data_IF_246521248453
#
_entry.id   IF_246521248453
#
_cell.length_a   1.000
_cell.length_b   1.000
_cell.length_c   1.000
_cell.angle_alpha   90.00
_cell.angle_beta   90.00
_cell.angle_gamma   90.00
#
_symmetry.space_group_name_H-M   'P 1'
#
loop_
_entity.id
_entity.type
_entity.pdbx_description
1 polymer ?
#
# COMPACT_ATOMS: atom_id res chain seq x y z
N UNK A 1 -27.76 7.69 7.32
CA UNK A 1 -26.25 8.93 7.59
C UNK A 1 -25.58 8.64 6.33
N UNK A 2 -24.71 9.59 6.35
CA UNK A 2 -23.91 10.38 5.76
C UNK A 2 -22.64 9.85 5.18
N UNK A 3 -21.86 9.24 4.31
CA UNK A 3 -20.06 9.34 4.14
C UNK A 3 -19.40 10.67 3.35
N UNK A 4 -18.82 11.88 4.21
CA UNK A 4 -18.16 12.60 2.77
C UNK A 4 -16.42 11.89 3.05
N UNK A 5 -15.90 12.54 1.52
CA UNK A 5 -14.74 12.44 1.61
C UNK A 5 -13.77 14.34 2.42
N UNK A 6 -12.87 14.28 2.38
CA UNK A 6 -11.76 14.85 2.98
C UNK A 6 -12.11 16.52 2.62
N UNK A 7 -12.57 16.50 1.45
CA UNK A 7 -13.04 17.87 0.60
C UNK A 7 -14.56 18.22 0.32
N UNK A 8 -15.30 17.84 1.18
CA UNK A 8 -16.63 17.58 1.67
C UNK A 8 -17.32 17.05 0.45
N UNK A 9 -17.23 16.56 -0.35
CA UNK A 9 -17.81 15.51 -1.40
C UNK A 9 -18.96 14.66 -0.78
N UNK A 10 -19.89 14.99 -0.69
CA UNK A 10 -21.52 13.44 -0.31
C UNK A 10 -20.75 11.97 -1.10
N UNK A 11 -20.38 11.22 -0.70
CA UNK A 11 -20.01 9.81 -1.33
C UNK A 11 -21.08 9.05 -1.06
N UNK A 12 -21.76 9.03 -0.28
CA UNK A 12 -23.29 8.19 0.02
C UNK A 12 -23.91 8.67 1.14
N UNK A 13 -25.35 8.27 0.97
CA UNK A 13 -26.36 9.21 2.42
C UNK A 13 -27.48 7.99 2.17
N UNK A 14 -28.52 8.20 3.09
CA UNK A 14 -29.35 7.26 3.17
C UNK A 14 -30.80 8.35 2.84
N UNK A 15 -31.74 7.83 2.20
CA UNK A 15 -33.37 8.53 2.70
C UNK A 15 -34.54 7.52 2.43
N UNK A 16 -35.17 7.83 3.32
CA UNK A 16 -36.43 6.94 3.11
C UNK A 16 -36.07 5.45 3.20
N UNK A 17 -34.95 5.13 3.90
CA UNK A 17 -34.42 3.82 3.47
C UNK A 17 -33.73 3.15 2.82
N UNK A 18 -33.86 3.78 1.86
CA UNK A 18 -32.71 3.27 0.94
C UNK A 18 -31.56 4.29 0.80
N UNK A 19 -30.18 3.41 0.31
CA UNK A 19 -29.15 4.16 0.10
C UNK A 19 -28.61 4.76 -0.96
N UNK A 20 -28.32 5.50 -1.33
CA UNK A 20 -27.67 6.65 -2.31
C UNK A 20 -26.21 7.04 -2.18
N UNK A 21 -25.64 7.38 -3.77
CA UNK A 21 -24.06 7.47 -4.03
C UNK A 21 -24.32 8.83 -5.05
N UNK A 22 -22.96 9.23 -4.59
CA UNK A 22 -22.62 10.24 -5.00
C UNK A 22 -22.86 10.67 -6.26
N UNK A 23 -23.38 12.06 -7.13
CA UNK A 23 -23.84 11.88 -8.48
C UNK A 23 -22.89 11.41 -9.85
N UNK A 24 -21.73 11.69 -9.45
CA UNK A 24 -20.25 11.32 -10.65
C UNK A 24 -20.24 10.19 -10.30
N UNK A 25 -20.70 9.03 -11.68
CA UNK A 25 -19.89 7.70 -11.71
C UNK A 25 -19.32 7.18 -11.59
N UNK A 26 -18.09 8.14 -11.74
CA UNK A 26 -16.73 7.75 -11.75
C UNK A 26 -16.36 7.73 -10.63
N UNK A 27 -16.63 8.88 -9.74
CA UNK A 27 -16.69 8.58 -7.87
C UNK A 27 -17.14 7.51 -7.47
N UNK A 28 -18.21 7.58 -8.10
CA UNK A 28 -18.52 5.92 -7.14
C UNK A 28 -18.07 4.73 -7.58
N UNK A 29 -17.55 5.00 -8.41
CA UNK A 29 -16.77 3.70 -8.69
C UNK A 29 -15.05 3.47 -8.13
N UNK A 30 -14.75 4.60 -8.53
CA UNK A 30 -13.18 4.79 -7.74
C UNK A 30 -13.32 4.66 -6.12
N UNK A 31 -14.81 5.00 -5.18
CA UNK A 31 -14.83 4.92 -3.88
C UNK A 31 -15.44 3.51 -3.74
N UNK A 32 -15.84 2.87 -4.68
CA UNK A 32 -16.63 1.64 -4.26
C UNK A 32 -16.13 0.42 -2.98
N UNK A 33 -14.81 0.24 -3.50
CA UNK A 33 -13.83 -0.57 -1.90
C UNK A 33 -13.91 0.36 -0.63
N UNK A 34 -13.78 1.31 -0.60
CA UNK A 34 -13.51 2.48 0.16
C UNK A 34 -14.82 2.37 1.20
N UNK A 35 -16.22 2.94 0.09
CA UNK A 35 -17.12 3.12 0.67
C UNK A 35 -18.17 2.21 1.05
N UNK A 36 -18.25 1.18 0.09
CA UNK A 36 -19.12 0.06 -0.06
C UNK A 36 -20.31 0.07 -0.80
N UNK A 37 -21.04 -1.14 -1.19
CA UNK A 37 -22.17 -1.60 -1.97
C UNK A 37 -23.18 -1.55 -0.96
N UNK A 38 -24.38 -1.62 -1.41
CA UNK A 38 -25.84 -1.73 -1.10
C UNK A 38 -26.03 -3.39 -0.40
N UNK A 39 -25.26 -4.14 -1.25
CA UNK A 39 -25.82 -5.32 -0.44
C UNK A 39 -24.79 -5.85 0.39
N UNK A 40 -23.58 -5.16 0.72
CA UNK A 40 -22.61 -5.17 1.01
C UNK A 40 -21.66 -6.97 1.03
N UNK A 41 -21.51 -6.90 -0.01
CA UNK A 41 -20.19 -8.13 -0.79
C UNK A 41 -19.04 -7.26 -0.27
N UNK A 42 -18.87 -6.33 -0.34
CA UNK A 42 -17.47 -5.70 -0.11
C UNK A 42 -17.42 -5.78 1.60
N UNK A 43 -16.02 -6.59 2.13
CA UNK A 43 -16.46 -6.60 3.56
C UNK A 43 -15.68 -5.94 4.66
N UNK A 44 -14.20 -5.26 3.72
CA UNK A 44 -13.41 -4.41 4.32
C UNK A 44 -14.02 -2.93 3.70
N UNK A 45 -14.81 -2.44 4.24
CA UNK A 45 -15.78 -0.75 4.14
C UNK A 45 -16.14 -0.15 4.49
N UNK A 46 -15.97 0.94 4.52
CA UNK A 46 -16.50 1.99 5.73
C UNK A 46 -18.36 1.84 6.06
N UNK A 47 -19.17 1.54 5.26
CA UNK A 47 -20.64 1.46 5.21
C UNK A 47 -20.54 0.07 6.28
N UNK A 48 -20.33 -0.83 5.73
CA UNK A 48 -20.53 -2.08 6.73
C UNK A 48 -19.75 -2.10 7.82
N UNK A 49 -18.35 -1.15 8.10
CA UNK A 49 -17.86 -0.88 9.23
C UNK A 49 -18.70 -0.05 10.16
N UNK A 50 -18.96 0.88 9.94
CA UNK A 50 -19.77 1.61 10.52
C UNK A 50 -21.35 1.77 10.42
N UNK A 51 -21.96 0.69 10.19
CA UNK A 51 -23.17 0.49 9.56
C UNK A 51 -24.16 1.04 10.84
N UNK A 52 -23.76 0.46 12.22
CA UNK A 52 -24.67 0.64 13.09
C UNK A 52 -24.44 2.59 13.09
N UNK A 53 -23.49 3.22 13.03
CA UNK A 53 -23.11 4.81 13.38
C UNK A 53 -24.35 5.24 12.43
N UNK A 54 -24.09 4.74 11.04
CA UNK A 54 -24.91 5.78 9.82
C UNK A 54 -26.41 4.87 9.91
N UNK A 55 -26.65 3.83 10.80
CA UNK A 55 -28.32 3.50 10.77
C UNK A 55 -29.04 4.32 11.78
N UNK A 56 -28.10 4.98 12.60
CA UNK A 56 -28.77 5.73 13.86
C UNK A 56 -29.57 5.34 15.23
N UNK A 57 -28.81 3.33 15.08
CA UNK A 57 -28.88 2.75 15.86
C UNK A 57 -28.28 2.63 17.52
N UNK A 58 -29.17 3.37 18.64
CA UNK A 58 -28.43 3.09 19.72
C UNK A 58 -28.96 2.13 20.73
N UNK A 59 -28.03 1.14 20.97
CA UNK A 59 -27.89 0.01 21.70
C UNK A 59 -28.14 0.19 23.53
N UNK A 60 -28.68 1.69 23.93
CA UNK A 60 -29.01 2.03 24.97
C UNK A 60 -30.49 2.39 25.05
N UNK A 61 -30.81 3.03 23.79
CA UNK A 61 -32.27 3.59 23.92
C UNK A 61 -33.66 2.60 23.23
N UNK A 62 -32.76 1.49 22.42
CA UNK A 62 -33.45 0.76 21.29
C UNK A 62 -34.06 1.62 20.55
N UNK A 63 -34.98 1.72 19.56
CA UNK A 63 -35.75 2.03 18.49
C UNK A 63 -36.55 3.30 18.66
N UNK A 64 -35.66 4.48 18.31
CA UNK A 64 -35.95 5.96 17.85
C UNK A 64 -36.79 6.37 18.85
N UNK A 65 -36.04 7.48 19.89
CA UNK A 65 -36.84 8.14 20.94
C UNK A 65 -37.27 9.28 20.73
N UNK A 66 -37.01 9.97 19.55
CA UNK A 66 -37.07 11.82 19.25
C UNK A 66 -36.75 11.34 17.30
N UNK A 67 -37.71 12.39 16.77
CA UNK A 67 -37.49 12.24 15.22
C UNK A 67 -35.78 13.12 14.81
N UNK A 68 -35.40 13.84 15.74
CA UNK A 68 -34.08 14.47 15.36
C UNK A 68 -32.94 13.06 15.44
N UNK A 69 -33.16 11.56 16.81
CA UNK A 69 -32.50 10.95 16.77
C UNK A 69 -32.49 9.60 15.21
N UNK A 70 -33.51 9.96 14.69
CA UNK A 70 -34.06 8.95 13.44
C UNK A 70 -32.76 9.39 12.35
N UNK A 71 -32.03 10.40 12.19
CA UNK A 71 -31.05 10.84 11.01
C UNK A 71 -29.65 9.93 11.77
N UNK A 72 -29.35 8.92 10.94
CA UNK A 72 -27.96 8.07 11.08
C UNK A 72 -27.21 9.43 10.81
N UNK A 73 -25.67 8.97 11.76
CA UNK A 73 -24.32 9.54 11.73
C UNK A 73 -24.09 9.95 10.37
N UNK A 74 -22.72 11.08 10.70
CA UNK A 74 -22.17 11.58 9.64
C UNK A 74 -20.49 10.57 9.75
N UNK A 75 -19.51 10.22 8.69
CA UNK A 75 -18.58 9.41 8.20
C UNK A 75 -18.02 10.15 7.64
N UNK A 76 -16.77 11.17 7.90
CA UNK A 76 -15.85 11.92 7.04
C UNK A 76 -14.82 11.27 7.34
N UNK A 77 -14.35 10.95 6.07
CA UNK A 77 -12.98 10.52 5.67
C UNK A 77 -11.88 11.16 5.39
N UNK A 78 -10.77 10.49 5.19
CA UNK A 78 -9.54 11.03 4.80
C UNK A 78 -9.35 10.67 3.12
N UNK A 79 -9.57 10.33 2.75
CA UNK A 79 -10.04 9.84 1.64
C UNK A 79 -10.19 10.88 0.60
N UNK A 80 -9.42 11.43 -0.81
CA UNK A 80 -9.78 12.45 -1.36
C UNK A 80 -10.77 11.73 -2.39
N UNK A 81 -12.14 11.91 -3.12
CA UNK A 81 -12.89 10.99 -3.92
C UNK A 81 -12.06 11.59 -5.19
N UNK A 82 -11.42 12.84 -5.48
CA UNK A 82 -10.70 13.28 -6.94
C UNK A 82 -9.33 12.82 -7.00
N UNK A 83 -8.62 12.31 -6.24
CA UNK A 83 -7.34 11.42 -6.22
C UNK A 83 -7.74 10.25 -6.48
N UNK A 84 -9.17 9.60 -6.40
CA UNK A 84 -9.43 7.86 -6.25
C UNK A 84 -9.99 8.47 -7.54
N UNK A 85 -10.69 8.95 -7.71
CA UNK A 85 -10.89 8.96 -9.40
C UNK A 85 -9.71 8.69 -10.55
N UNK A 86 -8.64 10.14 -10.23
CA UNK A 86 -7.54 9.50 -11.26
C UNK A 86 -6.50 8.65 -10.91
N UNK A 87 -7.08 7.38 -9.82
CA UNK A 87 -6.23 6.23 -9.51
C UNK A 87 -7.27 5.41 -10.13
N UNK A 88 -8.24 5.30 -10.41
CA UNK A 88 -9.08 4.36 -10.90
C UNK A 88 -8.88 4.81 -12.41
N UNK A 89 -8.77 6.17 -13.36
CA UNK A 89 -8.60 5.74 -14.25
C UNK A 89 -7.36 5.73 -15.01
N UNK A 90 -6.43 5.98 -14.08
CA UNK A 90 -4.71 5.30 -14.31
C UNK A 90 -4.72 3.73 -14.40
N UNK A 91 -4.90 3.06 -13.63
CA UNK A 91 -5.64 1.28 -13.31
C UNK A 91 -6.33 1.02 -14.76
N UNK A 92 -7.58 1.74 -15.15
CA UNK A 92 -7.77 1.21 -16.25
C UNK A 92 -8.46 -0.09 -15.79
N UNK A 93 -8.68 -1.47 -16.67
CA UNK A 93 -8.97 -2.28 -16.98
C UNK A 93 -8.11 -3.38 -16.27
N UNK A 94 -7.16 -2.94 -15.80
CA UNK A 94 -5.70 -3.47 -15.28
C UNK A 94 -6.59 -4.01 -13.65
N UNK A 95 -6.58 -5.22 -12.80
CA UNK A 95 -6.57 -5.61 -11.64
C UNK A 95 -5.27 -4.56 -10.99
N UNK A 96 -5.81 -4.25 -9.53
CA UNK A 96 -4.75 -3.90 -8.98
C UNK A 96 -4.79 -3.32 -7.50
N UNK A 97 -4.06 -2.33 -6.76
CA UNK A 97 -4.43 -1.56 -5.93
C UNK A 97 -3.31 -0.43 -5.68
N UNK A 98 -4.34 0.80 -5.56
CA UNK A 98 -3.03 2.17 -5.31
C UNK A 98 -3.30 2.37 -3.81
N UNK A 99 -2.74 2.56 -2.92
CA UNK A 99 -3.08 3.56 -1.36
C UNK A 99 -1.96 4.77 -1.43
N UNK A 100 -2.19 5.85 -1.01
CA UNK A 100 -0.97 6.58 -0.53
C UNK A 100 -1.88 7.57 0.64
N UNK A 101 -0.75 7.73 1.34
CA UNK A 101 -1.23 8.11 2.79
C UNK A 101 -0.06 9.06 3.07
N UNK A 102 -0.51 10.71 4.01
CA UNK A 102 0.38 10.93 4.39
C UNK A 102 0.76 11.01 5.66
N UNK A 103 2.77 10.20 5.69
CA UNK A 103 3.24 9.95 6.77
C UNK A 103 3.47 10.52 8.04
N UNK A 104 2.96 11.53 8.32
CA UNK A 104 3.19 12.99 9.16
C UNK A 104 1.97 13.11 9.90
N UNK A 105 0.99 12.41 9.00
CA UNK A 105 -0.96 13.13 9.93
C UNK A 105 -1.65 11.33 9.74
N UNK A 106 -0.87 10.21 9.27
CA UNK A 106 -1.72 9.11 8.79
C UNK A 106 -2.93 9.33 7.97
N UNK A 107 -3.57 10.43 7.62
CA UNK A 107 -4.13 10.20 6.51
C UNK A 107 -3.99 9.64 5.36
N UNK A 108 -5.29 8.60 5.33
CA UNK A 108 -5.15 7.90 3.68
C UNK A 108 -5.34 8.76 2.84
N UNK A 109 -4.61 9.30 1.76
CA UNK A 109 -5.70 10.09 0.38
C UNK A 109 -6.09 9.19 -0.86
N UNK A 110 -5.84 8.10 -0.80
CA UNK A 110 -6.07 7.23 -1.70
C UNK A 110 -6.46 5.95 -1.48
N UNK A 111 -7.09 4.92 -1.76
CA UNK A 111 -7.65 3.71 -1.12
C UNK A 111 -8.28 3.44 -2.64
N UNK A 112 -7.79 2.69 -3.51
CA UNK A 112 -8.61 2.23 -4.98
C UNK A 112 -8.20 0.94 -5.22
N UNK A 113 -9.31 0.13 -5.41
CA UNK A 113 -8.80 -1.15 -5.62
C UNK A 113 -9.21 -1.15 -7.18
N UNK A 114 -9.24 -2.47 -7.64
CA UNK A 114 -9.60 -3.06 -9.17
C UNK A 114 -9.80 -4.71 -9.43
N UNK A 115 -10.47 -4.66 -10.05
CA UNK A 115 -12.08 -4.49 -11.19
C UNK A 115 -12.75 -3.77 -9.81
N UNK A 116 -13.47 -2.41 -10.33
CA UNK A 116 -14.67 -2.26 -9.80
C UNK A 116 -15.70 -1.65 -10.60
N UNK A 117 -17.07 -1.59 -10.08
CA UNK A 117 -18.12 -0.95 -10.61
C UNK A 117 -18.94 -0.27 -9.93
N UNK A 118 -19.99 0.72 -10.74
CA UNK A 118 -20.66 1.82 -10.67
C UNK A 118 -21.85 1.17 -9.25
N UNK A 119 -21.78 1.23 -7.96
CA UNK A 119 -22.58 0.81 -6.71
C UNK A 119 -24.55 1.28 -7.29
N UNK A 120 -24.17 2.04 -8.22
CA UNK A 120 -25.80 2.68 -8.20
C UNK A 120 -26.17 1.93 -9.84
N UNK A 121 -25.03 1.42 -10.59
CA UNK A 121 -25.37 0.84 -11.93
C UNK A 121 -24.85 -0.54 -11.65
N UNK A 122 -24.90 -1.20 -10.88
CA UNK A 122 -24.71 -2.12 -11.11
C UNK A 122 -24.55 -3.20 -12.09
N UNK A 123 -23.33 -3.45 -12.91
CA UNK A 123 -23.43 -4.48 -13.74
C UNK A 123 -24.13 -6.03 -13.33
N UNK A 124 -24.60 -6.63 -14.29
CA UNK A 124 -24.52 -8.19 -14.22
C UNK A 124 -23.09 -8.73 -13.99
N UNK A 125 -22.85 -9.31 -12.92
CA UNK A 125 -21.73 -10.10 -12.10
C UNK A 125 -21.60 -11.33 -12.49
N UNK A 126 -20.75 -11.60 -13.48
CA UNK A 126 -20.55 -13.20 -13.53
C UNK A 126 -19.32 -13.62 -12.60
N UNK A 127 -19.42 -14.25 -11.53
CA UNK A 127 -17.95 -14.43 -10.47
C UNK A 127 -16.88 -15.13 -11.12
N UNK A 128 -17.22 -15.93 -12.25
CA UNK A 128 -16.21 -16.75 -12.93
C UNK A 128 -15.93 -15.40 -13.70
N UNK A 129 -15.88 -14.55 -14.41
CA UNK A 129 -15.22 -14.16 -15.70
C UNK A 129 -14.31 -13.24 -15.20
N UNK A 130 -13.33 -13.14 -16.20
CA UNK A 130 -12.01 -12.36 -15.41
C UNK A 130 -11.86 -11.40 -15.91
N UNK A 131 -13.37 -10.65 -16.14
CA UNK A 131 -13.28 -8.88 -15.79
C UNK A 131 -14.03 -8.63 -14.79
N UNK A 132 -14.35 -9.36 -13.65
CA UNK A 132 -15.39 -9.14 -12.44
C UNK A 132 -14.46 -9.87 -11.10
N UNK A 133 -13.28 -10.65 -11.67
CA UNK A 133 -12.92 -11.70 -10.69
C UNK A 133 -12.39 -10.99 -9.51
N UNK A 134 -13.21 -11.27 -8.67
CA UNK A 134 -12.68 -10.40 -7.45
C UNK A 134 -12.87 -9.18 -7.41
N UNK A 135 -13.84 -8.85 -7.76
CA UNK A 135 -14.29 -7.65 -7.54
C UNK A 135 -14.56 -7.12 -6.19
N UNK A 136 -15.42 -8.29 -5.75
CA UNK A 136 -15.62 -7.69 -4.27
C UNK A 136 -14.64 -7.24 -2.83
N UNK A 137 -13.35 -7.90 -3.72
CA UNK A 137 -12.12 -8.11 -2.30
C UNK A 137 -11.44 -6.65 -2.62
N UNK A 138 -11.27 -6.02 -1.66
CA UNK A 138 -10.73 -4.88 -1.06
C UNK A 138 -9.22 -5.00 -1.25
N UNK A 139 -8.44 -4.80 -2.36
CA UNK A 139 -7.08 -5.30 -2.67
C UNK A 139 -5.97 -4.50 -2.21
N UNK A 140 -6.53 -3.42 -1.41
CA UNK A 140 -6.01 -2.81 -0.78
C UNK A 140 -5.47 -3.40 0.73
N UNK A 141 -6.56 -3.50 1.59
CA UNK A 141 -6.65 -3.94 2.68
C UNK A 141 -6.53 -5.86 2.81
N UNK A 142 -6.46 -6.36 1.66
CA UNK A 142 -7.13 -7.85 1.49
C UNK A 142 -6.22 -8.45 0.77
N UNK A 143 -5.41 -7.73 -0.41
CA UNK A 143 -4.75 -8.34 -1.04
C UNK A 143 -3.17 -8.75 -0.70
N UNK A 144 -3.26 -10.05 -1.02
CA UNK A 144 -1.68 -10.68 -0.64
C UNK A 144 -0.96 -10.86 -1.94
N UNK A 145 0.59 -10.44 -2.62
CA UNK A 145 1.32 -10.78 -3.65
C UNK A 145 2.54 -10.82 -3.23
N UNK A 146 3.28 -11.81 -4.38
CA UNK A 146 4.38 -11.95 -3.83
C UNK A 146 5.42 -10.14 -4.22
N UNK A 147 6.28 -9.86 -3.21
CA UNK A 147 6.60 -8.49 -3.31
C UNK A 147 7.56 -8.63 -4.52
N UNK A 148 8.02 -9.52 -5.19
CA UNK A 148 9.65 -9.10 -5.35
C UNK A 148 10.51 -7.93 -5.12
N UNK A 149 11.23 -7.44 -6.10
CA UNK A 149 12.09 -6.56 -5.83
C UNK A 149 11.94 -5.55 -4.58
N UNK A 150 10.41 -5.08 -4.39
CA UNK A 150 10.34 -4.59 -2.98
C UNK A 150 11.02 -4.99 -1.77
N UNK A 151 10.52 -6.53 -1.61
CA UNK A 151 11.02 -6.78 -0.13
C UNK A 151 12.74 -6.40 0.03
N UNK A 152 13.35 -5.79 -1.27
CA UNK A 152 14.65 -5.87 -0.77
C UNK A 152 15.29 -4.53 0.01
N UNK A 153 13.78 -4.04 0.48
CA UNK A 153 13.58 -2.63 1.31
C UNK A 153 13.83 -3.18 2.19
N UNK A 154 13.18 -4.55 3.03
CA UNK A 154 13.35 -4.98 4.61
C UNK A 154 14.74 -6.02 4.33
N UNK A 155 15.16 -6.07 3.28
CA UNK A 155 16.66 -6.86 3.60
C UNK A 155 17.79 -6.22 3.32
N UNK A 156 17.62 -4.55 2.72
CA UNK A 156 18.78 -3.56 2.79
C UNK A 156 18.13 -3.00 4.18
N UNK A 157 17.32 -2.90 5.00
CA UNK A 157 17.03 -2.90 6.59
C UNK A 157 18.02 -3.47 7.58
N UNK A 158 17.42 -4.70 7.22
CA UNK A 158 18.10 -5.39 7.98
C UNK A 158 19.90 -5.99 8.03
N UNK A 159 20.26 -5.63 6.68
CA UNK A 159 21.87 -5.97 6.33
C UNK A 159 22.53 -4.57 6.86
N UNK A 160 21.62 -3.34 6.68
CA UNK A 160 22.45 -1.93 7.38
C UNK A 160 22.55 -1.98 9.12
N UNK A 161 21.41 -2.58 9.97
CA UNK A 161 21.46 -3.10 11.15
C UNK A 161 22.35 -4.37 11.30
N UNK A 162 22.84 -4.83 10.83
CA UNK A 162 23.48 -5.98 10.99
C UNK A 162 25.06 -6.22 10.41
N UNK A 163 24.87 -5.70 9.56
CA UNK A 163 26.26 -5.89 8.86
C UNK A 163 27.17 -4.74 9.14
N UNK A 164 28.07 -4.80 9.68
CA UNK A 164 29.00 -3.93 10.33
C UNK A 164 29.83 -2.91 8.95
N UNK A 165 30.24 -3.49 7.54
CA UNK A 165 31.10 -2.88 6.83
C UNK A 165 30.07 -2.88 5.24
N UNK A 166 28.43 -3.38 5.76
CA UNK A 166 27.86 -3.65 4.41
C UNK A 166 27.55 -2.27 3.41
N UNK A 167 27.85 -0.84 4.39
CA UNK A 167 27.80 0.36 3.12
C UNK A 167 29.07 0.61 2.32
N UNK A 168 30.74 0.00 2.85
CA UNK A 168 32.09 0.17 2.33
C UNK A 168 32.43 -0.88 1.21
N UNK A 169 31.65 -2.10 1.47
CA UNK A 169 31.81 -3.33 0.90
C UNK A 169 31.52 -3.21 -0.85
N UNK A 170 32.27 -3.62 -1.30
CA UNK A 170 32.28 -3.96 -2.86
C UNK A 170 31.77 -5.62 -2.98
N UNK A 171 30.94 -5.22 -3.92
CA UNK A 171 30.34 -7.00 -4.96
C UNK A 171 30.52 -7.17 -6.16
N UNK A 172 30.53 -7.79 -6.78
CA UNK A 172 30.53 -8.58 -8.11
C UNK A 172 29.16 -9.52 -8.53
N UNK A 173 28.89 -8.26 -9.50
CA UNK A 173 27.61 -9.42 -10.00
C UNK A 173 28.10 -9.83 -11.50
N UNK A 174 28.07 -11.33 -11.75
CA UNK A 174 28.34 -12.00 -12.76
C UNK A 174 27.00 -12.46 -13.66
N UNK A 175 26.08 -12.13 -13.21
CA UNK A 175 24.68 -12.35 -14.06
C UNK A 175 23.84 -13.35 -13.14
N UNK A 176 24.57 -13.67 -11.72
CA UNK A 176 23.79 -15.26 -10.94
C UNK A 176 24.79 -15.03 -9.67
N UNK A 177 24.28 -15.87 -8.88
CA UNK A 177 24.82 -16.02 -7.39
C UNK A 177 24.87 -17.57 -6.65
N UNK A 178 25.65 -18.32 -6.59
CA UNK A 178 26.21 -19.42 -6.53
C UNK A 178 25.66 -19.53 -4.97
N UNK A 179 24.88 -20.10 -4.67
CA UNK A 179 24.80 -20.70 -3.56
C UNK A 179 24.94 -22.07 -3.42
N UNK A 180 24.93 -23.08 -1.72
CA UNK A 180 25.88 -23.86 -1.45
C UNK A 180 24.88 -25.11 -2.16
N UNK A 181 23.24 -25.17 -2.32
CA UNK A 181 22.43 -25.71 -3.30
C UNK A 181 22.05 -25.24 -4.08
N UNK A 182 21.79 -24.40 -4.60
CA UNK A 182 21.30 -23.37 -6.12
C UNK A 182 22.14 -22.75 -6.29
N UNK A 183 21.43 -21.90 -7.92
CA UNK A 183 21.86 -21.12 -8.62
C UNK A 183 20.71 -19.87 -8.45
N UNK A 184 20.87 -18.70 -7.95
CA UNK A 184 20.09 -17.47 -8.04
C UNK A 184 20.40 -16.96 -9.34
N UNK A 185 19.60 -16.49 -10.22
CA UNK A 185 20.34 -15.68 -11.58
C UNK A 185 19.58 -13.93 -11.34
N UNK A 186 20.44 -13.18 -12.07
CA UNK A 186 20.37 -11.95 -11.90
C UNK A 186 19.56 -11.82 -13.03
N UNK A 187 18.93 -10.21 -13.02
CA UNK A 187 18.08 -9.51 -14.42
C UNK A 187 19.55 -9.10 -15.29
N UNK A 188 20.90 -8.97 -14.96
CA UNK A 188 21.44 -8.59 -15.66
C UNK A 188 22.89 -8.56 -15.35
N UNK A 189 23.83 -8.66 -15.73
CA UNK A 189 25.78 -8.71 -15.34
C UNK A 189 25.61 -7.06 -14.81
N UNK A 190 26.02 -6.85 -13.74
CA UNK A 190 26.27 -5.13 -13.20
C UNK A 190 27.49 -5.30 -13.03
N UNK A 191 28.70 -6.38 -12.76
CA UNK A 191 30.17 -5.89 -12.99
C UNK A 191 30.03 -5.10 -11.23
N UNK A 192 31.36 -4.52 -10.95
CA UNK A 192 31.66 -3.82 -9.44
C UNK A 192 30.61 -2.73 -9.31
N UNK A 193 29.87 -3.30 -7.84
CA UNK A 193 28.79 -2.20 -7.34
C UNK A 193 28.87 -1.95 -5.78
N UNK A 194 28.81 -1.38 -5.46
CA UNK A 194 28.36 -1.28 -3.76
C UNK A 194 26.77 -1.49 -3.30
N UNK A 195 26.60 -1.59 -2.19
CA UNK A 195 25.53 -1.41 -1.41
C UNK A 195 24.29 -0.77 -2.40
N UNK A 196 24.38 0.57 -2.04
CA UNK A 196 23.42 1.25 -2.84
C UNK A 196 23.09 1.44 -3.98
N UNK A 197 24.35 1.07 -4.84
CA UNK A 197 24.08 0.74 -6.49
C UNK A 197 23.06 -0.52 -6.34
N UNK A 198 23.58 -1.86 -5.96
CA UNK A 198 23.02 -2.85 -6.06
C UNK A 198 21.57 -2.74 -5.83
N UNK A 199 20.78 -1.57 -4.92
CA UNK A 199 19.43 -1.29 -4.85
C UNK A 199 19.06 -1.08 -5.76
N UNK A 200 20.16 0.54 -6.29
CA UNK A 200 19.56 1.02 -7.64
C UNK A 200 19.05 -0.19 -8.67
N UNK A 201 20.49 -0.90 -8.88
CA UNK A 201 20.29 -1.73 -9.98
C UNK A 201 19.23 -2.98 -9.83
N UNK A 202 18.79 -2.83 -8.37
CA UNK A 202 18.07 -4.27 -7.98
C UNK A 202 18.49 -5.65 -8.54
N UNK A 203 19.81 -5.53 -7.91
CA UNK A 203 20.68 -7.11 -8.26
C UNK A 203 20.35 -7.64 -7.53
N UNK A 204 19.90 -9.10 -8.43
CA UNK A 204 19.20 -10.36 -7.11
C UNK A 204 20.96 -10.98 -6.69
N UNK A 205 21.42 -10.78 -7.23
CA UNK A 205 23.09 -11.71 -6.98
C UNK A 205 23.53 -11.15 -5.68
N UNK A 206 23.44 -9.59 -5.30
CA UNK A 206 24.08 -9.41 -4.03
C UNK A 206 23.31 -9.24 -2.99
N UNK A 207 21.58 -9.02 -3.22
CA UNK A 207 21.13 -9.49 -2.66
C UNK A 207 20.60 -10.57 -1.59
N UNK A 208 20.62 -11.53 -3.03
CA UNK A 208 20.80 -13.21 -2.22
C UNK A 208 21.76 -13.20 -1.68
N UNK A 209 23.18 -12.94 -1.92
CA UNK A 209 24.16 -13.29 -1.10
C UNK A 209 24.20 -12.41 0.37
N UNK A 210 23.46 -11.33 0.39
CA UNK A 210 23.49 -10.81 1.59
C UNK A 210 22.78 -11.23 2.52
N UNK A 211 21.05 -11.89 1.83
CA UNK A 211 20.23 -12.34 2.72
C UNK A 211 20.54 -13.79 3.13
N UNK A 212 21.28 -14.57 2.63
CA UNK A 212 22.38 -15.78 3.21
C UNK A 212 23.39 -15.31 4.16
N UNK A 213 24.14 -14.42 4.20
CA UNK A 213 24.92 -13.87 5.38
C UNK A 213 24.10 -13.51 6.54
N UNK A 214 23.28 -12.79 6.26
CA UNK A 214 22.02 -12.38 7.21
C UNK A 214 21.26 -13.67 8.04
N UNK A 215 21.11 -14.55 7.34
CA UNK A 215 20.44 -15.49 7.94
C UNK A 215 18.96 -15.50 8.40
N UNK A 216 18.40 -16.57 8.45
CA UNK A 216 17.06 -16.67 8.69
C UNK A 216 16.27 -16.09 9.89
N UNK A 217 17.33 -16.15 10.75
CA UNK A 217 16.65 -15.42 11.57
C UNK A 217 16.64 -14.05 11.88
N UNK A 218 17.48 -13.17 11.46
CA UNK A 218 17.99 -11.97 11.26
C UNK A 218 17.16 -11.28 10.30
N UNK A 219 16.77 -12.17 9.36
CA UNK A 219 15.35 -11.44 8.19
C UNK A 219 14.00 -12.02 8.52
N UNK A 220 14.07 -13.15 9.09
CA UNK A 220 12.45 -12.90 10.09
C UNK A 220 12.41 -11.88 11.01
N UNK A 221 12.96 -11.75 11.94
CA UNK A 221 13.03 -10.68 12.93
C UNK A 221 12.72 -9.70 12.47
N UNK A 222 13.60 -8.94 11.26
CA UNK A 222 13.33 -7.63 10.27
C UNK A 222 11.97 -7.35 9.88
N UNK A 223 11.47 -8.46 8.55
CA UNK A 223 10.75 -8.94 8.60
C UNK A 223 9.29 -8.69 9.28
N UNK A 224 9.33 -9.29 10.31
CA UNK A 224 8.26 -9.08 11.71
C UNK A 224 8.21 -7.31 11.93
N UNK A 225 9.35 -7.06 12.48
CA UNK A 225 9.32 -5.53 12.67
C UNK A 225 9.17 -4.54 11.65
N UNK A 226 9.04 -4.76 10.60
CA UNK A 226 8.18 -3.92 9.49
C UNK A 226 6.92 -4.28 9.11
N UNK A 227 6.59 -5.49 10.08
CA UNK A 227 4.81 -5.62 9.76
C UNK A 227 4.65 -7.37 9.20
N UNK A 228 5.65 -8.13 8.62
CA UNK A 228 5.00 -9.07 8.42
C UNK A 228 4.96 -9.84 9.29
N UNK A 229 3.94 -10.89 9.26
CA UNK A 229 3.47 -12.20 10.15
C UNK A 229 2.64 -11.43 11.17
N UNK A 230 1.84 -10.33 10.50
CA UNK A 230 1.63 -9.64 11.76
C UNK A 230 -0.27 -9.25 11.08
N UNK A 231 -1.32 -9.10 11.96
CA UNK A 231 -2.34 -8.48 11.65
C UNK A 231 -2.71 -6.82 12.27
N UNK A 232 -3.38 -6.52 11.65
CA UNK A 232 -3.20 -5.12 11.77
C UNK A 232 -4.75 -4.87 11.66
N UNK A 233 -5.29 -3.29 12.29
CA UNK A 233 -6.24 -2.98 12.01
C UNK A 233 -6.28 -1.17 11.59
N UNK A 234 -7.00 -0.54 10.57
CA UNK A 234 -7.17 0.60 10.51
C UNK A 234 -8.66 0.79 10.38
N UNK A 235 -9.04 1.75 10.92
CA UNK A 235 -10.44 2.19 11.86
C UNK A 235 -11.64 0.64 12.30
N UNK A 236 -10.97 0.11 12.52
CA UNK A 236 -11.47 -1.44 13.19
C UNK A 236 -11.51 -2.76 12.21
N UNK A 237 -11.39 -2.52 10.67
CA UNK A 237 -11.05 -3.35 9.69
C UNK A 237 -9.49 -3.59 9.57
N UNK A 238 -9.85 -5.23 10.06
CA UNK A 238 -8.35 -5.91 10.06
C UNK A 238 -8.40 -6.33 8.76
N UNK A 239 -6.22 -6.14 8.50
CA UNK A 239 -5.98 -6.80 7.06
C UNK A 239 -4.75 -7.03 7.46
N UNK A 240 -4.03 -7.91 7.17
CA UNK A 240 -2.18 -8.84 7.22
C UNK A 240 -1.26 -7.97 6.78
N UNK A 241 -0.34 -8.14 7.76
CA UNK A 241 0.81 -7.19 7.53
C UNK A 241 1.70 -7.85 6.04
N UNK A 242 0.94 -9.19 5.75
CA UNK A 242 1.94 -10.05 5.07
C UNK A 242 2.74 -11.22 5.40
N UNK A 243 3.17 -12.26 5.05
CA UNK A 243 3.86 -13.37 5.24
C UNK A 243 5.32 -13.63 4.58
N UNK A 244 6.10 -14.13 5.82
CA UNK A 244 7.41 -14.52 5.61
C UNK A 244 7.59 -15.53 6.15
N UNK A 245 8.36 -16.63 5.72
CA UNK A 245 8.06 -17.96 6.53
C UNK A 245 10.07 -18.78 5.41
N UNK A 246 10.84 -18.46 6.29
CA UNK A 246 12.21 -19.49 6.13
C UNK A 246 12.60 -20.65 6.48
N UNK A 247 11.73 -20.62 7.66
CA UNK A 247 12.27 -21.57 8.52
C UNK A 247 12.78 -23.12 8.24
N UNK A 248 12.28 -23.28 7.28
CA UNK A 248 12.50 -24.67 6.32
C UNK A 248 13.65 -24.10 4.91
N UNK A 249 14.14 -23.06 4.62
CA UNK A 249 14.74 -22.80 3.31
C UNK A 249 16.05 -23.17 3.67
N UNK A 250 16.59 -23.58 2.11
CA UNK A 250 18.13 -23.99 2.14
C UNK A 250 18.49 -22.74 1.94
N UNK A 251 20.06 -22.80 1.54
CA UNK A 251 20.82 -21.31 1.18
C UNK A 251 20.39 -21.20 -0.18
N UNK A 252 19.80 -21.06 -1.03
CA UNK A 252 18.99 -20.99 -2.43
C UNK A 252 18.00 -20.13 -1.72
N UNK A 253 17.14 -20.50 -1.29
CA UNK A 253 15.49 -20.37 -0.97
C UNK A 253 15.34 -19.39 -0.08
N UNK A 254 16.25 -18.84 1.09
CA UNK A 254 16.96 -18.10 1.47
C UNK A 254 17.38 -16.78 0.61
N UNK A 255 18.44 -17.33 -0.17
CA UNK A 255 18.46 -16.54 -0.83
C UNK A 255 17.46 -15.42 -2.42
N UNK A 256 16.40 -16.51 -2.56
CA UNK A 256 15.09 -15.84 -3.23
C UNK A 256 14.13 -15.22 -2.22
N UNK A 257 13.74 -15.38 -1.04
CA UNK A 257 13.35 -14.96 -0.12
C UNK A 257 13.80 -13.42 0.10
N UNK A 258 15.11 -13.17 0.13
CA UNK A 258 15.44 -12.14 0.27
C UNK A 258 15.46 -10.72 -0.88
N UNK A 259 14.93 -11.63 -1.97
CA UNK A 259 14.71 -10.69 -2.95
C UNK A 259 13.01 -10.95 -3.37
N UNK A 260 11.95 -11.38 -2.29
CA UNK A 260 10.85 -11.09 -2.39
C UNK A 260 9.54 -12.26 -3.26
N UNK A 261 11.27 -13.10 -3.16
CA UNK A 261 10.13 -14.66 -3.82
C UNK A 261 10.34 -15.96 -2.91
N UNK A 262 10.09 -16.97 -3.43
CA UNK A 262 10.27 -17.44 -2.52
C UNK A 262 8.73 -18.12 -2.03
N UNK A 263 8.21 -17.95 -0.80
CA UNK A 263 6.98 -17.98 -0.28
C UNK A 263 6.26 -16.69 0.11
N UNK A 264 7.52 -15.42 0.05
CA UNK A 264 7.23 -13.88 0.26
C UNK A 264 5.57 -13.65 -0.08
N UNK A 265 4.52 -12.72 0.79
CA UNK A 265 3.51 -12.47 0.30
C UNK A 265 3.89 -11.42 0.92
N UNK A 266 3.32 -10.20 0.22
CA UNK A 266 2.84 -9.09 1.14
C UNK A 266 1.48 -7.93 0.87
N UNK A 267 1.15 -7.36 1.43
CA UNK A 267 0.10 -6.50 0.98
C UNK A 267 0.29 -5.34 1.01
N UNK A 268 -0.35 -4.47 0.00
CA UNK A 268 -0.02 -3.03 0.01
C UNK A 268 -0.15 -2.07 0.62
N UNK A 269 -0.82 -2.17 1.62
CA UNK A 269 -1.29 -1.15 2.87
C UNK A 269 0.06 -1.18 3.45
N UNK A 270 0.41 -2.26 4.20
CA UNK A 270 1.57 -2.74 4.92
C UNK A 270 2.99 -1.85 4.26
N UNK A 271 3.22 -2.35 2.85
CA UNK A 271 3.89 -1.56 2.13
C UNK A 271 4.03 -0.01 1.90
N UNK A 272 3.18 0.48 1.53
CA UNK A 272 2.51 1.58 1.85
C UNK A 272 3.27 2.34 3.19
N UNK A 273 2.74 1.77 4.02
CA UNK A 273 2.98 2.11 5.58
C UNK A 273 4.69 1.53 6.33
N UNK A 274 5.04 1.26 5.22
CA UNK A 274 6.29 0.68 5.26
C UNK A 274 7.34 1.68 5.57
N UNK A 275 7.21 2.39 4.04
CA UNK A 275 7.41 3.24 3.10
C UNK A 275 7.69 4.58 4.00
N UNK A 276 6.23 5.18 4.63
CA UNK A 276 5.91 5.97 5.38
C UNK A 276 6.98 5.72 6.86
N UNK A 277 7.06 4.80 7.33
CA UNK A 277 8.16 4.74 8.47
C UNK A 277 9.72 4.72 7.97
N UNK A 278 10.47 4.55 6.61
CA UNK A 278 11.29 4.83 6.40
C UNK A 278 11.70 6.52 6.23
N UNK A 279 10.38 7.16 5.72
CA UNK A 279 9.87 8.31 5.62
C UNK A 279 10.24 9.40 6.42
N UNK A 280 9.46 8.58 7.60
CA UNK A 280 9.38 9.31 9.53
C UNK A 280 10.23 9.04 10.01
N UNK A 281 11.74 8.18 9.78
CA UNK A 281 12.61 8.18 10.46
C UNK A 281 12.74 6.33 11.46
N UNK A 282 12.21 6.01 10.53
CA UNK A 282 12.19 4.27 11.13
C UNK A 282 10.49 4.02 11.87
N UNK A 283 10.10 5.36 12.26
CA UNK A 283 8.66 4.89 12.69
C UNK A 283 7.32 5.25 11.95
N UNK A 284 6.24 4.57 11.48
CA UNK A 284 5.29 4.82 10.67
C UNK A 284 4.31 5.75 11.88
N UNK A 285 4.19 7.01 11.60
CA UNK A 285 2.21 7.46 11.65
C UNK A 285 1.23 5.91 11.34
N UNK A 286 0.45 5.69 11.66
CA UNK A 286 -0.72 4.61 11.75
C UNK A 286 -1.19 5.24 10.69
N UNK A 287 -1.56 4.55 9.28
CA UNK A 287 -2.53 4.96 8.62
C UNK A 287 -4.10 4.78 9.08
N UNK A 288 -4.91 5.77 8.55
CA UNK A 288 -6.25 6.28 9.18
C UNK A 288 -7.09 6.26 7.34
N UNK A 289 -8.31 5.89 7.91
CA UNK A 289 -9.55 6.10 6.83
C UNK A 289 -10.57 7.15 6.93
N UNK A 290 -10.59 7.25 8.53
CA UNK A 290 -11.46 7.76 9.10
C UNK A 290 -11.37 9.57 9.68
N UNK A 291 -11.85 10.77 9.23
CA UNK A 291 -11.13 11.82 10.32
C UNK A 291 -11.86 11.78 11.30
N UNK A 292 -13.23 11.81 11.12
CA UNK A 292 -14.38 12.25 12.25
C UNK A 292 -15.64 10.99 11.93
N UNK A 293 -15.99 10.76 13.10
CA UNK A 293 -17.76 10.07 13.32
C UNK A 293 -18.38 11.13 14.09
N UNK A 294 -19.51 11.88 13.43
CA UNK A 294 -20.49 12.81 13.68
C UNK A 294 -21.90 12.01 14.39
N UNK A 295 -22.60 12.08 15.52
CA UNK A 295 -23.69 11.47 15.85
C UNK A 295 -24.57 12.11 15.63
N UNK A 296 -25.78 12.03 15.92
CA UNK A 296 -26.86 13.01 16.28
C UNK A 296 -26.41 14.65 17.46
N UNK A 297 -26.77 15.54 16.44
CA UNK A 297 -26.98 16.72 16.75
C UNK A 297 -25.14 17.00 15.98
N UNK A 298 -24.59 16.34 15.54
CA UNK A 298 -23.30 16.91 14.89
C UNK A 298 -22.27 16.47 15.93
N UNK A 299 -22.73 15.60 17.14
CA UNK A 299 -21.63 15.73 17.94
C UNK A 299 -20.22 14.26 18.02
N UNK A 300 -19.40 14.72 17.62
CA UNK A 300 -18.53 13.64 17.59
C UNK A 300 -18.19 12.71 18.59
N UNK A 301 -18.55 11.51 17.87
CA UNK A 301 -18.24 9.89 18.41
C UNK A 301 -17.18 9.36 18.37
N UNK A 302 -16.27 9.59 17.27
CA UNK A 302 -15.07 9.61 17.01
C UNK A 302 -14.24 10.59 16.48
N UNK A 303 -12.87 10.83 16.70
CA UNK A 303 -12.17 11.77 16.22
C UNK A 303 -10.62 10.96 16.26
N UNK A 304 -10.29 10.86 14.34
CA UNK A 304 -9.16 10.59 14.53
C UNK A 304 -8.00 11.32 14.47
N UNK A 305 -7.27 10.34 15.04
CA UNK A 305 -5.44 11.38 15.45
C UNK A 305 -4.41 10.15 15.31
N UNK A 306 -3.49 11.65 14.78
CA UNK A 306 -2.28 10.99 14.11
C UNK A 306 -1.89 9.79 15.58
N UNK A 307 -1.09 8.94 15.29
CA UNK A 307 -0.64 7.77 16.49
C UNK A 307 0.77 6.90 15.63
N UNK A 308 1.56 6.52 16.23
CA UNK A 308 2.98 6.66 15.88
C UNK A 308 2.85 5.02 16.32
N UNK A 309 3.18 3.85 15.13
CA UNK A 309 3.85 2.53 15.53
C UNK A 309 4.74 2.33 16.32
N UNK A 310 5.14 0.95 16.51
CA UNK A 310 5.91 0.35 16.59
C UNK A 310 7.25 0.73 16.11
N UNK A 311 9.03 0.82 16.42
CA UNK A 311 9.98 1.51 15.38
C UNK A 311 10.03 0.01 14.50
N UNK A 312 10.56 0.48 13.33
CA UNK A 312 10.56 -0.99 12.56
C UNK A 312 11.99 -1.36 12.45
N UNK A 313 12.84 -0.08 12.29
CA UNK A 313 14.12 0.81 12.28
C UNK A 313 15.12 1.08 13.12
N UNK A 314 16.18 1.83 13.19
CA UNK A 314 16.26 2.88 13.39
C UNK A 314 16.99 4.21 12.65
N UNK A 315 16.52 5.13 13.12
CA UNK A 315 16.84 6.49 12.10
C UNK A 315 17.73 6.73 11.66
N UNK A 316 18.83 6.04 11.61
CA UNK A 316 20.37 6.25 10.77
C UNK A 316 20.39 5.08 9.91
N UNK A 317 18.92 3.93 9.84
CA UNK A 317 18.91 3.00 8.93
C UNK A 317 18.03 3.49 7.91
N UNK A 318 16.88 4.41 8.95
CA UNK A 318 15.55 4.71 7.53
C UNK A 318 16.35 6.19 7.44
N UNK A 319 17.22 6.73 7.47
CA UNK A 319 17.76 7.73 6.47
C UNK A 319 18.57 7.32 5.08
N UNK A 320 19.85 6.51 5.46
CA UNK A 320 20.59 5.59 4.77
C UNK A 320 19.60 4.88 3.53
N UNK A 321 18.56 4.23 3.77
CA UNK A 321 17.85 3.67 3.29
C UNK A 321 16.87 4.49 2.25
N UNK A 322 16.27 5.09 2.68
CA UNK A 322 15.80 6.62 2.47
C UNK A 322 16.79 6.85 1.10
N UNK A 323 17.96 7.42 1.17
CA UNK A 323 19.25 7.65 -0.02
C UNK A 323 19.26 6.83 -0.96
N UNK A 324 19.68 5.62 -0.33
CA UNK A 324 19.50 4.53 -1.57
C UNK A 324 17.90 4.08 -2.10
N UNK A 325 17.22 4.86 -1.82
CA UNK A 325 16.19 4.29 -2.31
C UNK A 325 16.06 5.69 -3.37
N UNK A 326 15.94 6.96 -3.16
CA UNK A 326 16.48 8.13 -3.74
C UNK A 326 17.34 7.95 -5.16
N UNK A 327 18.68 7.57 -4.95
CA UNK A 327 19.44 7.24 -5.48
C UNK A 327 19.00 6.25 -6.82
N UNK A 328 18.09 5.28 -6.40
CA UNK A 328 17.10 4.44 -7.52
C UNK A 328 16.74 5.31 -8.29
N UNK A 329 15.92 6.04 -8.14
CA UNK A 329 14.96 6.86 -9.26
C UNK A 329 16.08 7.91 -10.13
N UNK A 330 17.21 8.51 -9.59
CA UNK A 330 17.83 9.04 -10.14
C UNK A 330 18.68 8.65 -11.24
N UNK A 331 18.92 7.40 -11.05
CA UNK A 331 19.76 6.59 -11.49
C UNK A 331 19.26 6.00 -12.93
N UNK A 332 18.19 5.17 -11.80
CA UNK A 332 17.33 4.22 -12.59
C UNK A 332 15.66 4.50 -13.31
N UNK A 333 15.02 5.53 -12.66
CA UNK A 333 13.68 5.56 -12.98
C UNK A 333 13.30 6.99 -13.89
N UNK A 334 15.13 7.52 -13.87
CA UNK A 334 14.33 9.12 -13.89
C UNK A 334 14.28 10.23 -13.07
N UNK A 335 14.32 10.94 -12.73
CA UNK A 335 13.79 12.15 -11.98
C UNK A 335 12.59 12.85 -13.19
N UNK A 336 13.08 13.20 -13.99
CA UNK A 336 11.83 13.96 -15.06
C UNK A 336 10.97 13.06 -15.25
N UNK A 337 10.54 12.17 -14.98
CA UNK A 337 9.53 11.20 -14.86
C UNK A 337 8.42 11.93 -13.50
N UNK A 338 8.98 12.26 -12.56
CA UNK A 338 8.47 12.61 -11.33
C UNK A 338 8.75 14.13 -10.96
N UNK A 339 8.05 14.48 -12.19
CA UNK A 339 8.50 16.54 -12.17
C UNK A 339 7.79 16.86 -10.62
N UNK A 340 8.64 17.86 -9.98
CA UNK A 340 7.91 18.34 -8.54
C UNK A 340 8.54 17.37 -7.54
N UNK A 341 8.20 15.91 -7.53
CA UNK A 341 8.34 15.06 -6.63
C UNK A 341 10.16 15.30 -6.33
N UNK A 342 10.21 14.93 -5.19
CA UNK A 342 11.62 14.71 -4.66
C UNK A 342 11.10 12.97 -4.06
N UNK A 343 11.10 11.93 -4.74
CA UNK A 343 10.67 10.77 -4.92
C UNK A 343 11.98 9.63 -4.47
N UNK A 344 11.18 8.92 -3.07
CA UNK A 344 12.40 8.07 -3.21
C UNK A 344 12.09 6.84 -3.43
N UNK A 345 11.87 5.80 -4.32
CA UNK A 345 11.21 4.46 -4.15
C UNK A 345 11.62 3.51 -4.56
N UNK A 346 10.77 2.11 -4.54
CA UNK A 346 11.86 0.75 -5.50
C UNK A 346 10.56 0.11 -6.34
N UNK A 347 10.95 -0.49 -6.94
CA UNK A 347 10.06 -1.12 -8.01
C UNK A 347 10.71 -2.27 -7.71
N UNK A 348 9.26 -3.36 -8.11
CA UNK A 348 9.05 -4.89 -7.89
C UNK A 348 8.64 -5.26 -9.31
N UNK A 349 9.10 -6.18 -9.90
CA UNK A 349 8.79 -7.47 -10.79
C UNK A 349 8.71 -8.83 -9.86
N UNK A 350 7.24 -9.26 -9.67
CA UNK A 350 7.27 -10.16 -9.03
C UNK A 350 6.98 -11.61 -9.97
N UNK A 351 7.88 -12.44 -10.12
CA UNK A 351 7.08 -13.65 -10.64
C UNK A 351 5.85 -14.65 -10.22
N UNK A 352 4.89 -15.06 -11.08
CA UNK A 352 3.75 -15.41 -9.93
C UNK A 352 3.79 -17.24 -10.66
N UNK A 353 3.65 -17.36 -11.82
CA UNK A 353 3.90 -18.56 -12.35
C UNK A 353 4.96 -18.85 -13.40
N UNK A 354 5.39 -19.76 -14.34
CA UNK A 354 5.57 -19.86 -15.18
C UNK A 354 5.56 -18.88 -16.78
N UNK A 355 3.78 -18.87 -16.86
CA UNK A 355 3.61 -18.65 -17.77
C UNK A 355 2.63 -17.40 -17.80
N UNK A 356 2.07 -16.84 -17.02
CA UNK A 356 2.04 -15.14 -16.35
C UNK A 356 2.75 -13.90 -16.25
N UNK A 357 2.23 -13.29 -16.63
CA UNK A 357 3.51 -11.93 -16.49
C UNK A 357 3.29 -11.25 -15.16
N UNK A 358 4.82 -11.05 -14.73
CA UNK A 358 5.44 -11.21 -13.14
C UNK A 358 3.94 -9.69 -13.11
N UNK A 359 3.87 -9.54 -11.47
CA UNK A 359 3.37 -8.51 -11.02
C UNK A 359 3.78 -7.43 -10.48
N UNK A 360 3.66 -6.14 -11.35
CA UNK A 360 4.08 -4.91 -10.99
C UNK A 360 3.94 -4.39 -9.87
N UNK A 361 5.35 -3.86 -9.26
CA UNK A 361 5.33 -3.07 -8.11
C UNK A 361 5.92 -1.67 -8.06
N UNK A 362 5.56 -0.80 -7.45
CA UNK A 362 5.99 0.57 -6.85
C UNK A 362 5.59 0.89 -5.87
N UNK A 363 6.45 0.81 -4.36
CA UNK A 363 6.62 1.49 -3.63
C UNK A 363 7.74 3.01 -3.08
N UNK A 364 6.74 3.31 -2.27
CA UNK A 364 7.76 4.35 -1.96
C UNK A 364 7.41 5.49 -1.09
N UNK A 365 7.75 6.75 -1.44
CA UNK A 365 7.47 8.10 -0.48
C UNK A 365 8.20 9.19 -1.81
N UNK A 366 7.74 10.68 -1.37
CA UNK A 366 7.87 11.91 -1.60
C UNK A 366 8.71 12.55 -0.53
N UNK A 367 9.94 13.20 -0.52
CA UNK A 367 10.79 13.77 0.35
C UNK A 367 10.56 15.37 0.44
N UNK A 368 8.91 15.89 0.96
CA UNK A 368 8.44 17.08 0.84
C UNK A 368 7.62 17.17 2.25
N UNK A 369 7.86 18.41 3.19
CA UNK A 369 7.50 18.39 4.15
C UNK A 369 5.89 19.34 4.27
N UNK A 370 5.82 19.89 3.08
CA UNK A 370 3.86 20.33 2.60
C UNK A 370 3.03 19.54 2.03
N UNK A 371 4.17 18.13 0.82
CA UNK A 371 3.26 16.93 0.65
C UNK A 371 3.65 15.69 1.22
N UNK A 372 4.11 15.28 2.67
CA UNK A 372 4.57 14.35 2.62
C UNK A 372 4.02 12.91 2.70
N UNK A 373 4.09 12.22 1.38
CA UNK A 373 3.33 11.31 1.09
C UNK A 373 3.82 9.96 0.96
N UNK A 374 3.40 8.93 1.23
CA UNK A 374 3.66 7.68 1.20
C UNK A 374 2.96 6.80 0.34
N UNK A 375 3.62 5.74 -0.26
CA UNK A 375 2.42 4.99 -1.41
C UNK A 375 3.00 3.90 -1.55
N UNK A 376 2.02 2.89 -1.48
CA UNK A 376 2.42 1.58 -3.19
C UNK A 376 1.28 1.40 -3.72
N UNK A 377 1.41 1.16 -4.84
CA UNK A 377 1.12 0.62 -5.93
C UNK A 377 1.39 -0.73 -6.31
N UNK A 378 0.46 -1.92 -6.58
CA UNK A 378 0.68 -3.12 -7.51
C UNK A 378 -0.11 -3.01 -8.76
N UNK A 379 -0.13 -3.72 -9.90
CA UNK A 379 -0.82 -4.30 -10.56
C UNK A 379 -0.68 -5.48 -10.88
N UNK A 380 -1.38 -6.34 -10.93
CA UNK A 380 -1.50 -8.17 -11.30
C UNK A 380 -1.18 -7.90 -12.84
N UNK A 381 -0.32 -9.19 -12.91
CA UNK A 381 -0.08 -9.20 -14.39
C UNK A 381 0.94 -8.18 -14.77
N UNK A 382 1.34 -7.24 -14.48
CA UNK A 382 1.29 -5.83 -15.23
C UNK A 382 2.32 -5.56 -15.84
N UNK A 383 3.51 -6.33 -15.68
CA UNK A 383 4.78 -6.76 -16.43
C UNK A 383 6.15 -5.98 -15.41
N UNK A 384 6.21 -5.29 -16.37
CA UNK A 384 7.60 -4.27 -15.52
C UNK A 384 7.04 -3.19 -14.70
N UNK A 385 7.25 -3.48 -13.12
CA UNK A 385 7.64 -2.62 -12.13
C UNK A 385 7.54 -1.08 -12.22
N UNK A 386 8.26 -0.59 -12.93
CA UNK A 386 8.33 0.87 -13.53
C UNK A 386 7.91 1.65 -14.51
N UNK A 387 7.21 0.53 -15.81
CA UNK A 387 6.57 0.98 -16.68
C UNK A 387 4.98 0.99 -16.53
N UNK A 388 4.38 -0.07 -15.84
CA UNK A 388 3.23 -0.18 -15.53
C UNK A 388 2.93 0.45 -14.11
N UNK A 389 3.47 0.14 -12.80
CA UNK A 389 3.38 0.87 -11.98
C UNK A 389 3.67 2.19 -11.31
N UNK A 390 4.95 2.65 -12.15
CA UNK A 390 5.32 4.04 -12.08
C UNK A 390 4.97 4.75 -12.50
N UNK A 391 3.96 4.84 -13.52
CA UNK A 391 2.92 6.35 -14.55
C UNK A 391 1.88 6.43 -13.96
N UNK A 392 1.23 4.92 -12.91
CA UNK A 392 0.05 4.94 -12.01
C UNK A 392 0.34 5.91 -10.54
N UNK A 393 1.31 5.75 -10.22
CA UNK A 393 1.92 6.37 -8.68
C UNK A 393 2.39 7.97 -9.31
N UNK A 394 2.70 8.24 -10.24
CA UNK A 394 3.49 9.64 -10.53
C UNK A 394 1.84 10.41 -10.74
N UNK A 395 1.07 10.23 -11.32
CA UNK A 395 -0.30 11.05 -11.98
C UNK A 395 -0.39 10.27 -10.59
N UNK A 396 -1.25 9.62 -9.33
CA UNK A 396 -1.43 9.97 -8.39
C UNK A 396 -1.17 10.41 -7.67
N UNK A 397 -0.18 10.42 -7.28
CA UNK A 397 1.04 11.60 -6.27
C UNK A 397 0.87 13.13 -6.63
N UNK A 398 1.07 13.41 -8.08
CA UNK A 398 0.64 14.54 -8.62
C UNK A 398 -1.06 15.39 -8.07
N UNK A 399 -2.04 14.72 -8.21
CA UNK A 399 -3.25 14.76 -8.22
C UNK A 399 -3.35 14.60 -6.29
N UNK A 400 -2.47 14.11 -5.43
CA UNK A 400 -2.62 14.53 -4.36
C UNK A 400 -2.03 15.87 -3.72
N UNK A 401 -0.57 16.10 -4.17
CA UNK A 401 0.01 17.67 -4.07
C UNK A 401 -1.46 18.12 -4.66
N UNK A 402 -1.85 18.24 -5.65
CA UNK A 402 -2.47 19.39 -6.07
C UNK A 402 -3.52 19.38 -5.02
N UNK A 403 -4.48 18.61 -4.52
CA UNK A 403 -5.48 18.25 -3.25
C UNK A 403 -5.01 19.19 -1.95
N UNK A 404 -4.00 18.34 -1.66
CA UNK A 404 -2.47 19.15 -0.53
C UNK A 404 -2.75 20.80 -0.80
N UNK A 405 -2.16 21.12 -1.83
CA UNK A 405 -1.76 22.59 -2.33
C UNK A 405 -3.12 23.95 -2.31
N UNK A 406 -3.98 23.06 -2.50
CA UNK A 406 -5.49 23.95 -2.61
C UNK A 406 -6.00 24.38 -0.87
N UNK A 407 -5.38 24.15 0.06
CA UNK A 407 -5.75 24.13 1.04
C UNK A 407 -4.90 25.27 1.91
#
# INVERSE_FOLDING_TARGET
>A
GEIYDRDGILLAYSENGLRYYADDPEIRAAMLHTVGDTENFISKSIQKQFSSKLSGYNLLGGLHMLEEWEQGGTVNLTVSAQVSKVALEQLGNRKGAVCVYNYKTGEVLCSVSTPSYDPSNKPDIDPESEEYKGVYVNRVLSGLYPPGSTFKIVTAAAAIENIPDILTREFVCTGEYQASDGVIKCNGVHGKLNFSEALAESCNSVFSQVAIELGAVRLTEQAEKMGFNREFTVDGMSYPGGSYDVSNAGASDLGWSGIGQYTDMANPFTMMTIAGGIANGGTAVQPRLVNNVLGPLNIPTHIGKASEGEPMMDSSTASVLADMMHGAVLNNYGANNFEGLDLCAKTGTAEVNETDRPHAWFVGFVRNEEAPLAFAVVIENGGSGFQAAGSVANAVLQACVEVLNEK
#
